data_IF_419264674180
#
_entry.id   IF_419264674180
#
_cell.length_a   1.000
_cell.length_b   1.000
_cell.length_c   1.000
_cell.angle_alpha   90.00
_cell.angle_beta   90.00
_cell.angle_gamma   90.00
#
_symmetry.space_group_name_H-M   'P 1'
#
loop_
_entity.id
_entity.type
_entity.pdbx_description
1 polymer ?
#
# COMPACT_ATOMS: atom_id res chain seq x y z
N UNK A 1 -7.04 -29.87 5.60
CA UNK A 1 -7.29 -28.75 6.32
C UNK A 1 -8.80 -28.26 6.08
N UNK A 2 -9.25 -27.73 7.29
CA UNK A 2 -10.30 -26.52 6.96
C UNK A 2 -9.95 -25.60 6.34
N UNK A 3 -9.99 -25.11 4.82
CA UNK A 3 -9.75 -23.52 5.23
C UNK A 3 -10.98 -22.47 5.29
N UNK A 4 -11.69 -22.66 5.98
CA UNK A 4 -12.92 -21.45 6.43
C UNK A 4 -12.12 -21.57 8.21
N UNK A 5 -11.56 -22.35 9.00
CA UNK A 5 -10.91 -22.44 10.02
C UNK A 5 -9.55 -21.82 10.06
N UNK A 6 -9.28 -21.69 8.89
CA UNK A 6 -7.84 -20.93 9.14
C UNK A 6 -7.75 -19.61 8.79
N UNK A 7 -8.76 -19.04 7.34
CA UNK A 7 -9.78 -17.61 7.33
C UNK A 7 -9.75 -16.80 8.57
N UNK A 8 -10.62 -18.11 9.50
CA UNK A 8 -10.89 -17.52 10.58
C UNK A 8 -9.81 -17.18 11.77
N UNK A 9 -8.70 -17.84 11.64
CA UNK A 9 -7.94 -16.99 12.75
C UNK A 9 -7.25 -15.75 11.97
N UNK A 10 -6.62 -15.91 10.67
CA UNK A 10 -6.44 -14.58 10.18
C UNK A 10 -7.32 -13.18 10.14
N UNK A 11 -8.41 -13.33 9.92
CA UNK A 11 -9.17 -12.82 10.10
C UNK A 11 -9.79 -12.02 11.68
N UNK A 12 -9.23 -12.80 12.75
CA UNK A 12 -8.66 -12.24 13.84
C UNK A 12 -7.36 -11.55 14.38
N UNK A 13 -6.80 -11.53 13.47
CA UNK A 13 -5.47 -10.44 13.32
C UNK A 13 -5.48 -9.66 12.64
N UNK A 14 -6.51 -9.21 11.92
CA UNK A 14 -6.98 -8.03 11.07
C UNK A 14 -7.93 -7.22 12.20
N UNK A 15 -7.21 -6.26 12.83
CA UNK A 15 -7.92 -5.38 13.88
C UNK A 15 -8.88 -4.63 12.82
N UNK A 16 -8.17 -3.22 11.81
CA UNK A 16 -9.07 -2.47 11.52
C UNK A 16 -8.32 -2.40 9.76
N UNK A 17 -8.77 -2.89 8.99
CA UNK A 17 -8.05 -2.97 7.47
C UNK A 17 -7.72 -0.88 6.87
N UNK A 18 -8.99 -0.66 7.42
CA UNK A 18 -8.82 1.11 7.46
C UNK A 18 -7.71 1.80 7.33
N UNK A 19 -7.22 1.18 8.14
CA UNK A 19 -5.69 1.51 8.87
C UNK A 19 -4.78 1.08 8.59
N UNK A 20 -5.26 -0.40 7.84
CA UNK A 20 -4.04 -0.95 7.44
C UNK A 20 -3.95 -2.60 7.70
N UNK A 21 -3.31 -3.44 6.99
CA UNK A 21 -3.10 -4.82 7.49
C UNK A 21 -2.00 -5.01 7.86
N UNK A 22 -1.73 -6.31 8.83
CA UNK A 22 -0.78 -6.53 9.62
C UNK A 22 0.08 -7.09 8.46
N UNK A 23 1.61 -6.94 8.64
CA UNK A 23 2.14 -6.81 7.58
C UNK A 23 2.52 -8.52 6.80
N UNK A 24 2.27 -9.28 6.94
CA UNK A 24 2.45 -10.63 6.99
C UNK A 24 1.20 -10.97 5.77
N UNK A 25 0.17 -10.38 6.33
CA UNK A 25 -1.29 -10.31 5.73
C UNK A 25 -1.20 -9.63 4.51
N UNK A 26 -0.68 -8.25 4.85
CA UNK A 26 -0.15 -7.83 3.27
C UNK A 26 0.63 -7.99 2.37
N UNK A 27 1.46 -9.15 2.52
CA UNK A 27 2.57 -9.59 1.68
C UNK A 27 1.55 -10.47 1.40
N UNK A 28 0.88 -11.40 1.74
CA UNK A 28 -0.15 -12.34 0.87
C UNK A 28 -0.93 -11.76 0.52
N UNK A 29 -1.50 -10.51 0.76
CA UNK A 29 -2.74 -10.01 -0.37
C UNK A 29 -1.97 -9.59 -1.75
N UNK A 30 -0.68 -8.85 -1.73
CA UNK A 30 -0.10 -8.04 -2.65
C UNK A 30 0.75 -9.23 -3.77
N UNK A 31 0.97 -10.67 -3.51
CA UNK A 31 1.09 -11.80 -3.81
C UNK A 31 -0.05 -12.38 -5.01
N UNK A 32 -0.91 -12.28 -4.24
CA UNK A 32 -2.01 -12.91 -5.31
C UNK A 32 -3.50 -12.04 -5.62
N UNK A 33 -3.33 -10.65 -5.39
CA UNK A 33 -4.18 -9.50 -5.88
C UNK A 33 -3.57 -8.35 -6.10
N UNK A 34 -4.20 -8.05 -7.33
CA UNK A 34 -3.54 -6.41 -7.39
C UNK A 34 -4.04 -5.84 -6.48
N UNK A 35 -3.08 -4.50 -5.95
CA UNK A 35 -3.87 -3.80 -5.48
C UNK A 35 -3.74 -2.35 -5.88
N UNK A 36 -4.56 -1.55 -5.60
CA UNK A 36 -4.91 0.14 -6.03
C UNK A 36 -3.87 1.10 -5.64
N UNK A 37 -3.12 1.93 -6.30
CA UNK A 37 -2.75 2.73 -5.96
C UNK A 37 -2.68 4.16 -6.47
N UNK A 38 -2.40 5.28 -5.42
CA UNK A 38 -2.36 6.53 -6.23
C UNK A 38 -0.79 7.15 -5.98
N UNK A 39 -0.51 7.81 -7.31
CA UNK A 39 0.98 8.11 -8.00
C UNK A 39 0.58 9.88 -7.52
N UNK A 40 1.45 10.63 -7.51
CA UNK A 40 1.40 11.78 -7.59
C UNK A 40 2.48 12.60 -7.95
N UNK A 41 2.37 12.99 -9.23
CA UNK A 41 3.43 13.38 -10.08
C UNK A 41 3.15 15.28 -9.47
N UNK A 42 4.11 16.04 -8.83
CA UNK A 42 4.17 17.20 -8.33
C UNK A 42 5.42 17.81 -8.95
N UNK A 43 5.01 18.83 -9.22
CA UNK A 43 5.91 19.96 -9.94
C UNK A 43 6.11 21.28 -8.91
N UNK A 44 7.12 21.68 -9.39
CA UNK A 44 7.21 23.05 -8.94
C UNK A 44 7.01 24.02 -9.52
N UNK A 45 7.15 25.06 -9.20
CA UNK A 45 7.15 26.49 -10.43
C UNK A 45 7.82 26.29 -11.57
N UNK A 46 9.49 25.69 -11.54
CA UNK A 46 10.20 25.57 -12.24
C UNK A 46 9.56 24.61 -13.44
N UNK A 47 8.87 23.53 -13.19
CA UNK A 47 8.18 22.49 -13.74
C UNK A 47 9.53 21.40 -13.27
N UNK A 48 10.23 21.54 -12.15
CA UNK A 48 10.87 20.28 -11.78
C UNK A 48 10.04 19.00 -10.87
N UNK A 49 10.10 17.78 -11.10
CA UNK A 49 9.01 16.62 -10.10
C UNK A 49 9.88 16.66 -9.48
N UNK A 50 9.36 16.41 -8.01
CA UNK A 50 9.08 15.51 -6.88
C UNK A 50 9.92 14.04 -6.98
N UNK A 51 10.67 13.99 -6.67
CA UNK A 51 11.22 12.51 -6.33
C UNK A 51 11.02 12.05 -5.13
N UNK A 52 10.79 11.00 -4.38
CA UNK A 52 11.37 10.21 -3.20
C UNK A 52 12.36 9.04 -2.71
N UNK A 53 13.33 9.05 -2.78
CA UNK A 53 14.06 8.03 -2.58
C UNK A 53 13.98 6.76 -1.68
N UNK A 54 13.48 5.49 -2.06
CA UNK A 54 12.85 4.35 -1.21
C UNK A 54 14.70 3.40 -1.48
N UNK A 55 14.83 3.09 -0.31
CA UNK A 55 15.71 2.22 0.24
C UNK A 55 15.56 0.98 -0.58
N UNK A 56 14.87 0.81 -0.64
CA UNK A 56 14.66 -0.65 -1.23
C UNK A 56 13.71 -1.39 -0.06
N UNK A 57 12.99 -2.40 0.02
CA UNK A 57 12.80 -3.69 0.64
C UNK A 57 12.70 -5.19 -0.02
N UNK A 58 12.34 -6.00 0.87
CA UNK A 58 12.30 -7.49 0.68
C UNK A 58 11.54 -7.46 -0.49
N UNK A 59 10.59 -6.86 -1.59
CA UNK A 59 10.18 -6.87 -2.82
C UNK A 59 10.01 -5.20 -3.98
N UNK A 60 11.21 -5.28 -3.52
CA UNK A 60 11.82 -3.52 -4.22
C UNK A 60 13.22 -3.42 -4.12
N UNK A 61 13.78 -2.71 -4.76
CA UNK A 61 15.34 -2.03 -5.50
C UNK A 61 15.46 -0.76 -5.26
N UNK A 62 16.04 -0.37 -4.42
CA UNK A 62 16.36 1.04 -4.25
C UNK A 62 16.31 2.10 -5.31
N UNK A 63 15.66 3.03 -5.34
CA UNK A 63 15.74 4.11 -6.39
C UNK A 63 14.77 5.20 -6.14
N UNK A 64 14.48 6.05 -7.18
CA UNK A 64 13.94 7.13 -7.17
C UNK A 64 12.40 6.81 -7.37
N UNK A 65 11.23 7.44 -6.96
CA UNK A 65 9.74 6.67 -7.11
C UNK A 65 9.46 8.50 -7.10
N UNK A 66 8.01 7.97 -7.60
CA UNK A 66 7.23 9.23 -7.71
C UNK A 66 6.60 9.05 -5.86
N UNK A 67 6.08 10.34 -4.97
CA UNK A 67 5.69 10.10 -4.17
C UNK A 67 4.16 9.17 -4.22
N UNK A 68 3.30 8.21 -3.16
CA UNK A 68 2.67 7.38 -3.32
C UNK A 68 2.12 6.75 -2.77
N UNK A 69 0.80 5.91 -2.56
CA UNK A 69 0.22 4.89 -1.45
C UNK A 69 -0.58 4.18 -1.93
N UNK A 70 -0.74 3.03 -1.54
CA UNK A 70 -1.98 2.60 -1.39
C UNK A 70 -3.19 2.45 -1.19
N UNK A 71 -4.05 2.27 -1.77
CA UNK A 71 -5.26 2.44 -1.29
C UNK A 71 -6.29 1.81 -0.51
N UNK A 72 -6.51 1.73 0.92
CA UNK A 72 -6.98 0.52 1.90
C UNK A 72 -8.13 0.66 1.80
N UNK A 73 -8.44 -0.52 2.59
CA UNK A 73 -10.13 -1.27 2.56
C UNK A 73 -10.61 -0.19 3.17
N UNK A 74 -11.84 -0.04 1.85
CA UNK A 74 -12.98 1.65 2.01
C UNK A 74 -12.46 2.46 2.33
N UNK A 75 -11.40 2.83 1.91
CA UNK A 75 -10.19 4.49 1.72
C UNK A 75 -11.26 4.36 0.80
N UNK A 76 -11.90 6.18 0.49
CA UNK A 76 -11.76 6.85 -0.68
C UNK A 76 -10.41 7.38 -1.41
N UNK A 77 -10.30 7.37 -2.57
CA UNK A 77 -9.07 7.52 -3.34
C UNK A 77 -8.66 8.84 -3.26
N UNK A 78 -9.40 9.64 -2.87
CA UNK A 78 -9.57 11.37 -2.78
C UNK A 78 -8.83 11.65 -1.29
N UNK A 79 -9.07 10.39 -0.31
CA UNK A 79 -8.53 10.79 1.12
C UNK A 79 -7.09 10.09 0.59
N UNK A 80 -6.86 9.10 0.11
CA UNK A 80 -5.39 8.52 -0.22
C UNK A 80 -4.40 9.76 -0.67
N UNK A 81 -5.23 10.11 -1.89
CA UNK A 81 -4.19 11.66 -2.39
C UNK A 81 -3.87 12.59 -1.44
N UNK A 82 -4.53 12.83 -0.45
CA UNK A 82 -4.31 13.67 1.03
C UNK A 82 -3.27 13.01 1.93
N UNK A 83 -3.29 11.61 1.91
CA UNK A 83 -2.32 11.25 3.23
C UNK A 83 -1.07 10.77 2.59
N UNK A 84 -0.83 10.81 1.33
CA UNK A 84 0.52 10.78 0.62
C UNK A 84 1.64 12.00 1.01
#
# INVERSE_FOLDING_TARGET
MNINKSIAQVERLIKDPSYGLPEEIFYLVSRITPLINVDLLIHNKNGETLLTWRGGDETSKPGWHIPGGIVRYKEKIADRIRAV
#
